data_IF_969943428194
#
_entry.id   IF_969943428194
#
_cell.length_a   1.000
_cell.length_b   1.000
_cell.length_c   1.000
_cell.angle_alpha   90.00
_cell.angle_beta   90.00
_cell.angle_gamma   90.00
#
_symmetry.space_group_name_H-M   'P 1'
#
loop_
_entity.id
_entity.type
_entity.pdbx_description
1 polymer ?
#
# COMPACT_ATOMS: atom_id res chain seq x y z
N UNK A 1 55.27 -36.33 47.63
CA UNK A 1 56.62 -36.98 47.15
C UNK A 1 56.85 -36.17 45.84
N UNK A 2 57.73 -35.62 45.51
CA UNK A 2 57.73 -34.39 44.22
C UNK A 2 56.55 -34.78 42.97
N UNK A 3 56.63 -36.09 42.45
CA UNK A 3 56.02 -36.67 41.27
C UNK A 3 54.61 -36.21 41.56
N UNK A 4 54.08 -36.50 42.51
CA UNK A 4 52.60 -36.58 42.64
C UNK A 4 51.83 -35.09 42.80
N UNK A 5 53.13 -34.35 43.37
CA UNK A 5 52.67 -33.23 43.42
C UNK A 5 52.79 -32.09 41.83
N UNK A 6 53.50 -32.85 41.36
CA UNK A 6 54.17 -32.19 40.12
C UNK A 6 52.76 -32.83 39.14
N UNK A 7 52.41 -33.86 39.41
CA UNK A 7 51.23 -34.36 38.34
C UNK A 7 49.76 -33.81 38.97
N UNK A 8 49.45 -33.31 40.03
CA UNK A 8 48.28 -32.87 40.79
C UNK A 8 48.38 -31.64 39.88
N UNK A 9 49.54 -30.70 39.65
CA UNK A 9 49.68 -29.49 39.56
C UNK A 9 49.24 -29.06 37.83
N UNK A 10 49.69 -29.95 37.35
CA UNK A 10 49.15 -30.53 35.91
C UNK A 10 47.93 -30.84 35.48
N UNK A 11 47.40 -31.48 36.42
CA UNK A 11 45.40 -31.93 36.29
C UNK A 11 44.96 -30.27 36.71
N UNK A 12 45.24 -29.43 37.76
CA UNK A 12 44.94 -28.06 38.00
C UNK A 12 44.99 -27.06 37.09
N UNK A 13 46.04 -27.42 35.92
CA UNK A 13 46.74 -26.22 35.01
C UNK A 13 45.65 -26.83 33.89
N UNK A 14 45.49 -28.17 33.27
CA UNK A 14 44.69 -28.81 32.39
C UNK A 14 43.13 -28.32 32.95
N UNK A 15 42.34 -28.39 33.99
CA UNK A 15 40.97 -28.58 34.11
C UNK A 15 41.12 -26.29 34.02
N UNK A 16 41.95 -25.43 34.33
CA UNK A 16 41.90 -24.26 34.25
C UNK A 16 41.79 -23.91 32.98
N UNK A 17 42.52 -24.39 31.91
CA UNK A 17 42.45 -24.42 30.03
C UNK A 17 41.37 -24.84 29.94
N UNK A 18 40.95 -25.89 30.11
CA UNK A 18 39.58 -26.29 29.83
C UNK A 18 38.19 -25.23 29.98
N UNK A 19 38.78 -24.82 31.30
CA UNK A 19 37.42 -23.71 31.71
C UNK A 19 37.44 -22.69 31.06
N UNK A 20 38.53 -22.29 30.72
CA UNK A 20 39.15 -21.01 29.85
C UNK A 20 38.15 -21.05 28.82
N UNK A 21 38.76 -22.24 27.98
CA UNK A 21 38.59 -22.28 26.51
C UNK A 21 36.83 -22.98 26.55
N UNK A 22 36.11 -23.58 27.58
CA UNK A 22 34.84 -23.28 27.57
C UNK A 22 33.88 -21.92 27.51
N UNK A 23 34.37 -21.15 28.31
CA UNK A 23 34.04 -19.85 28.55
C UNK A 23 34.48 -18.97 27.20
N UNK A 24 35.39 -19.28 26.34
CA UNK A 24 35.54 -18.74 25.26
C UNK A 24 34.84 -19.41 24.45
N UNK A 25 34.40 -20.38 24.38
CA UNK A 25 33.43 -21.28 23.20
C UNK A 25 32.24 -20.81 22.91
N UNK A 26 31.60 -20.84 24.61
CA UNK A 26 30.16 -20.10 25.01
C UNK A 26 30.39 -18.71 24.60
N UNK A 27 31.32 -17.82 25.10
CA UNK A 27 30.67 -15.98 24.37
C UNK A 27 30.48 -16.36 23.30
N UNK A 28 31.71 -16.93 22.30
CA UNK A 28 31.44 -16.89 20.90
C UNK A 28 30.06 -17.63 20.33
N UNK A 29 29.86 -18.82 20.95
CA UNK A 29 28.72 -19.40 20.65
C UNK A 29 27.20 -18.31 20.39
N UNK A 30 27.06 -17.86 22.29
CA UNK A 30 26.65 -16.28 22.31
C UNK A 30 26.10 -15.32 20.98
N UNK A 31 27.36 -14.71 20.81
CA UNK A 31 27.59 -13.95 19.61
C UNK A 31 27.15 -14.21 18.16
N UNK A 32 27.42 -15.76 17.82
CA UNK A 32 27.18 -16.02 16.38
C UNK A 32 25.74 -16.05 16.64
N UNK A 33 24.63 -16.92 17.88
CA UNK A 33 23.37 -16.82 18.02
C UNK A 33 22.82 -15.52 17.81
N UNK A 34 23.34 -14.57 18.40
CA UNK A 34 22.86 -12.74 18.43
C UNK A 34 23.03 -12.38 17.42
N UNK A 35 24.32 -12.46 16.63
CA UNK A 35 24.41 -12.35 14.92
C UNK A 35 23.10 -12.67 14.13
N UNK A 36 22.89 -13.87 14.17
CA UNK A 36 22.16 -14.96 13.39
C UNK A 36 20.09 -13.97 13.57
N UNK A 37 20.15 -14.37 14.70
CA UNK A 37 18.76 -13.28 15.65
C UNK A 37 18.65 -12.17 14.67
N UNK A 38 19.99 -11.57 14.91
CA UNK A 38 19.65 -9.95 14.73
C UNK A 38 19.65 -10.02 12.50
N UNK A 39 20.47 -11.10 11.91
CA UNK A 39 20.17 -10.58 10.55
C UNK A 39 19.06 -11.86 9.90
N UNK A 40 18.14 -12.63 10.75
CA UNK A 40 17.09 -12.65 10.36
C UNK A 40 16.11 -12.15 11.07
N UNK A 41 16.28 -11.20 11.91
CA UNK A 41 14.92 -10.06 12.11
C UNK A 41 15.17 -8.90 11.28
N UNK A 42 16.52 -8.61 10.54
CA UNK A 42 16.63 -8.05 9.70
C UNK A 42 15.80 -8.34 8.28
N UNK A 43 16.03 -9.54 7.70
CA UNK A 43 15.50 -10.05 6.61
C UNK A 43 13.92 -10.66 6.69
N UNK A 44 13.15 -10.83 7.73
CA UNK A 44 11.42 -10.88 8.09
C UNK A 44 11.62 -9.08 8.21
N UNK A 45 11.67 -8.63 8.65
CA UNK A 45 11.53 -7.38 8.46
C UNK A 45 11.68 -6.51 7.10
N UNK A 46 12.34 -6.66 6.17
CA UNK A 46 12.72 -6.83 4.78
C UNK A 46 11.30 -7.18 3.69
N UNK A 47 11.29 -8.27 4.47
CA UNK A 47 10.01 -9.04 4.05
C UNK A 47 8.72 -8.38 4.07
N UNK A 48 8.24 -8.18 5.50
CA UNK A 48 7.16 -7.48 5.83
C UNK A 48 7.46 -6.15 5.33
N UNK A 49 7.83 -5.00 5.01
CA UNK A 49 7.74 -3.98 4.13
C UNK A 49 7.59 -4.17 2.73
N UNK A 50 8.25 -5.33 2.16
CA UNK A 50 8.16 -5.35 0.74
C UNK A 50 6.45 -5.62 0.86
N UNK A 51 6.06 -7.07 1.46
CA UNK A 51 4.57 -7.25 0.94
C UNK A 51 3.75 -5.79 1.48
N UNK A 52 4.19 -5.08 2.11
CA UNK A 52 3.20 -4.22 2.48
C UNK A 52 3.62 -3.17 1.35
N UNK A 53 4.55 -2.68 1.43
CA UNK A 53 4.50 -2.02 -0.24
C UNK A 53 3.59 -2.33 -1.24
N UNK A 54 3.48 -3.79 -1.72
CA UNK A 54 3.33 -4.25 -2.98
C UNK A 54 1.20 -4.21 -2.64
N UNK A 55 0.86 -4.50 -1.38
CA UNK A 55 -0.26 -4.03 -0.68
C UNK A 55 -0.65 -3.06 -1.47
N UNK A 56 -0.14 -1.76 -1.10
CA UNK A 56 0.25 -0.63 -1.29
C UNK A 56 0.29 0.08 -2.62
N UNK A 57 1.02 -0.95 -3.75
CA UNK A 57 1.52 -0.83 -5.21
C UNK A 57 -0.21 -0.85 -5.77
N UNK A 58 -0.62 -2.00 -5.70
CA UNK A 58 -2.03 -2.57 -6.03
C UNK A 58 -3.27 -1.44 -5.02
N UNK A 59 -3.43 -1.62 -4.19
CA UNK A 59 -4.25 -0.45 -4.24
C UNK A 59 -4.54 0.99 -4.54
N UNK A 60 -2.95 1.52 -5.07
CA UNK A 60 -2.81 3.03 -5.71
C UNK A 60 -3.18 2.75 -6.84
N UNK A 61 -3.02 1.19 -7.80
CA UNK A 61 -3.08 1.24 -9.15
C UNK A 61 -4.63 1.02 -9.54
N UNK A 62 -5.26 -0.11 -8.39
CA UNK A 62 -6.91 0.25 -8.57
C UNK A 62 -7.25 1.44 -8.58
N UNK A 63 -7.11 2.27 -7.33
CA UNK A 63 -7.30 3.42 -7.37
C UNK A 63 -7.68 4.62 -8.43
N UNK A 64 -6.32 4.71 -9.01
CA UNK A 64 -6.31 5.14 -10.05
C UNK A 64 -6.75 4.97 -11.53
N UNK A 65 -7.22 3.80 -11.65
CA UNK A 65 -8.12 3.05 -12.47
C UNK A 65 -9.33 3.43 -12.80
N UNK A 66 -9.89 3.20 -11.59
CA UNK A 66 -11.26 4.03 -10.99
C UNK A 66 -11.50 4.82 -10.63
N UNK A 67 -10.09 6.17 -10.78
CA UNK A 67 -11.07 7.56 -11.24
C UNK A 67 -10.58 7.97 -12.73
N UNK A 68 -9.64 7.29 -13.83
CA UNK A 68 -9.98 7.17 -15.02
C UNK A 68 -10.94 6.70 -15.62
N UNK A 69 -11.61 5.35 -15.17
CA UNK A 69 -12.66 5.20 -15.68
C UNK A 69 -13.66 6.04 -15.35
N UNK A 70 -13.88 6.68 -14.16
CA UNK A 70 -14.70 7.19 -13.82
C UNK A 70 -14.98 8.88 -14.47
N UNK A 71 -13.67 9.18 -15.01
CA UNK A 71 -13.65 10.80 -15.55
C UNK A 71 -13.96 10.22 -16.94
N UNK A 72 -13.92 9.11 -17.63
CA UNK A 72 -13.88 9.35 -19.21
C UNK A 72 -15.82 8.65 -19.15
N UNK A 73 -16.07 7.99 -18.39
CA UNK A 73 -17.38 8.26 -17.85
C UNK A 73 -18.58 9.24 -18.04
N UNK A 74 -17.96 10.08 -16.93
CA UNK A 74 -18.20 11.35 -16.74
C UNK A 74 -18.02 12.82 -18.20
N UNK A 75 -16.98 13.03 -18.89
CA UNK A 75 -16.79 12.97 -20.19
C UNK A 75 -17.63 12.61 -21.08
N UNK A 76 -17.84 11.03 -20.87
CA UNK A 76 -19.34 10.90 -22.18
C UNK A 76 -20.64 11.78 -21.73
N UNK A 77 -20.67 11.49 -20.65
CA UNK A 77 -22.09 11.95 -20.20
C UNK A 77 -22.18 13.35 -20.82
N UNK A 78 -21.77 14.24 -20.17
CA UNK A 78 -21.29 15.73 -21.09
C UNK A 78 -21.46 15.83 -21.97
N UNK A 79 -20.71 15.24 -23.04
CA UNK A 79 -20.38 15.14 -24.11
C UNK A 79 -21.72 14.89 -24.84
N UNK A 80 -22.70 13.69 -24.20
CA UNK A 80 -23.81 13.36 -25.35
C UNK A 80 -25.03 14.38 -24.80
N UNK A 81 -25.31 15.04 -23.42
CA UNK A 81 -25.95 15.79 -23.43
C UNK A 81 -25.26 17.26 -24.22
N UNK A 82 -24.15 17.54 -23.79
CA UNK A 82 -24.54 18.91 -25.31
C UNK A 82 -24.46 18.43 -26.54
N UNK A 83 -24.36 17.30 -27.43
CA UNK A 83 -24.82 16.79 -28.02
C UNK A 83 -26.44 16.89 -28.58
N UNK A 84 -27.30 16.11 -27.02
CA UNK A 84 -28.51 16.49 -27.08
C UNK A 84 -28.93 17.96 -27.17
N UNK A 85 -28.31 18.88 -26.56
CA UNK A 85 -28.75 20.14 -26.16
C UNK A 85 -28.40 20.79 -27.75
N UNK A 86 -27.30 20.34 -28.56
CA UNK A 86 -27.28 20.92 -29.66
C UNK A 86 -28.33 20.68 -31.16
N UNK A 87 -28.84 19.32 -30.61
CA UNK A 87 -30.09 19.03 -31.70
C UNK A 87 -30.96 19.40 -31.37
N UNK A 88 -31.35 19.57 -30.26
CA UNK A 88 -32.39 20.55 -29.79
C UNK A 88 -32.87 21.69 -30.00
N UNK A 89 -31.88 22.53 -30.07
CA UNK A 89 -31.97 23.91 -30.63
C UNK A 89 -31.65 23.53 -32.46
N UNK A 90 -31.25 23.16 -32.82
CA UNK A 90 -30.84 22.76 -34.49
C UNK A 90 -32.43 22.46 -35.02
N UNK A 91 -33.15 21.52 -34.32
CA UNK A 91 -34.60 21.19 -34.79
C UNK A 91 -35.58 22.21 -34.28
N UNK A 92 -35.37 23.22 -33.48
CA UNK A 92 -36.52 24.16 -33.56
C UNK A 92 -36.79 24.94 -34.35
N UNK A 93 -37.43 25.46 -35.06
CA UNK A 93 -38.19 26.43 -35.73
C UNK A 93 -38.94 27.76 -35.11
N UNK A 94 -38.52 28.88 -35.64
CA UNK A 94 -38.91 30.19 -35.01
C UNK A 94 -38.70 30.78 -33.77
N UNK A 95 -38.60 32.32 -33.33
CA UNK A 95 -37.86 32.87 -32.25
C UNK A 95 -38.10 32.32 -31.04
N UNK A 96 -39.39 31.52 -30.63
CA UNK A 96 -40.07 31.32 -29.63
C UNK A 96 -39.96 29.42 -29.10
N UNK A 97 -39.59 28.74 -30.42
CA UNK A 97 -39.31 27.66 -29.91
C UNK A 97 -37.88 27.59 -29.75
N UNK A 98 -37.01 28.09 -30.50
CA UNK A 98 -35.48 28.45 -30.47
C UNK A 98 -35.27 28.61 -28.91
N UNK A 99 -35.71 29.98 -28.22
CA UNK A 99 -35.69 30.39 -27.00
C UNK A 99 -35.77 28.85 -26.29
N UNK A 100 -37.37 28.17 -26.13
CA UNK A 100 -37.61 27.04 -25.31
C UNK A 100 -36.55 25.90 -25.61
N UNK A 101 -36.35 25.94 -26.77
CA UNK A 101 -35.05 24.33 -26.97
C UNK A 101 -33.30 24.89 -26.26
N UNK A 102 -33.10 26.24 -26.25
CA UNK A 102 -31.86 26.59 -25.91
C UNK A 102 -32.09 26.42 -24.02
N UNK A 103 -32.96 27.30 -23.65
CA UNK A 103 -33.11 26.50 -22.15
C UNK A 103 -33.33 25.23 -22.11
N UNK A 104 -34.27 24.48 -22.18
CA UNK A 104 -34.44 23.44 -22.58
C UNK A 104 -32.75 21.64 -22.67
N UNK A 105 -31.97 22.82 -23.86
CA UNK A 105 -30.85 21.92 -23.56
C UNK A 105 -30.03 22.39 -22.50
N UNK A 106 -30.18 23.75 -22.09
CA UNK A 106 -29.01 23.83 -20.97
C UNK A 106 -29.59 23.12 -19.54
N UNK A 107 -30.65 22.86 -19.28
CA UNK A 107 -31.51 22.08 -18.15
C UNK A 107 -30.58 20.38 -18.03
N UNK A 108 -30.88 20.12 -19.75
CA UNK A 108 -29.95 18.81 -19.74
C UNK A 108 -28.48 18.41 -19.28
N UNK A 109 -27.82 19.73 -20.09
CA UNK A 109 -26.32 20.00 -20.02
C UNK A 109 -26.50 20.07 -18.71
N UNK A 110 -26.92 20.60 -17.67
CA UNK A 110 -27.02 21.00 -16.36
C UNK A 110 -26.92 19.30 -15.50
N UNK A 111 -27.92 18.72 -15.39
CA UNK A 111 -28.17 17.91 -15.12
C UNK A 111 -27.15 16.83 -15.09
N UNK A 112 -26.71 16.59 -16.72
CA UNK A 112 -25.46 15.83 -17.15
C UNK A 112 -24.24 16.42 -16.26
N UNK A 113 -23.69 17.34 -16.47
CA UNK A 113 -22.93 17.77 -15.19
C UNK A 113 -23.01 17.12 -13.95
N UNK A 114 -23.80 17.42 -13.27
CA UNK A 114 -24.32 17.36 -11.81
C UNK A 114 -24.16 15.92 -11.97
N UNK A 115 -24.38 14.72 -12.44
CA UNK A 115 -24.36 13.29 -12.89
C UNK A 115 -22.82 13.03 -13.17
N UNK A 116 -21.96 13.53 -13.75
CA UNK A 116 -20.85 13.20 -13.85
C UNK A 116 -19.96 13.98 -12.87
N UNK A 117 -20.15 14.93 -12.32
CA UNK A 117 -19.95 15.24 -11.01
C UNK A 117 -19.76 14.32 -9.79
N UNK A 118 -20.76 13.93 -9.73
CA UNK A 118 -21.72 12.58 -8.75
C UNK A 118 -21.00 11.27 -9.09
N UNK A 119 -20.36 10.90 -9.93
CA UNK A 119 -19.89 9.57 -10.49
C UNK A 119 -18.28 10.12 -10.44
N UNK A 120 -17.75 11.07 -11.04
CA UNK A 120 -16.59 11.68 -10.30
C UNK A 120 -15.71 11.52 -8.54
N UNK A 121 -17.02 12.15 -8.26
CA UNK A 121 -16.89 12.20 -6.66
C UNK A 121 -17.10 10.78 -5.94
N UNK A 122 -18.06 10.14 -6.50
CA UNK A 122 -18.21 8.02 -5.69
C UNK A 122 -17.14 7.32 -6.34
N UNK A 123 -16.52 7.68 -7.45
CA UNK A 123 -15.31 6.99 -7.46
C UNK A 123 -13.47 7.56 -7.11
N UNK A 124 -13.82 8.92 -6.55
CA UNK A 124 -12.91 9.35 -5.53
C UNK A 124 -12.94 8.75 -4.22
N UNK A 125 -14.45 8.47 -3.58
CA UNK A 125 -14.66 8.16 -2.47
C UNK A 125 -14.25 6.64 -1.84
N UNK A 126 -14.29 5.63 -3.51
CA UNK A 126 -14.38 4.60 -3.71
C UNK A 126 -12.36 4.49 -3.66
N UNK A 127 -11.99 5.11 -4.28
CA UNK A 127 -10.64 5.05 -4.52
C UNK A 127 -9.84 5.53 -2.94
N UNK A 128 -10.43 6.60 -2.44
CA UNK A 128 -9.43 6.99 -0.95
C UNK A 128 -10.07 5.70 -0.06
N UNK A 129 -11.48 5.34 0.03
CA UNK A 129 -11.45 3.80 0.93
C UNK A 129 -10.49 3.09 0.49
N UNK A 130 -10.10 2.34 -0.44
CA UNK A 130 -9.15 1.70 -1.38
C UNK A 130 -8.09 1.60 -0.83
N UNK A 131 -7.24 3.02 -1.09
CA UNK A 131 -5.98 3.02 -0.17
C UNK A 131 -6.00 2.94 1.11
N UNK A 132 -7.31 3.57 2.08
CA UNK A 132 -6.89 3.94 3.32
C UNK A 132 -7.20 1.60 3.87
N UNK A 133 -8.13 1.23 3.23
CA UNK A 133 -7.86 -0.26 3.89
C UNK A 133 -6.54 -0.49 3.73
N UNK A 134 -5.97 -0.58 2.45
CA UNK A 134 -4.63 -1.11 2.02
C UNK A 134 -3.39 -0.51 2.59
N UNK A 135 -3.89 0.62 3.41
CA UNK A 135 -2.73 1.73 4.44
C UNK A 135 -2.77 0.83 5.71
N UNK A 136 -3.69 0.52 6.08
CA UNK A 136 -4.54 -0.42 7.26
C UNK A 136 -3.83 -1.60 7.72
N UNK A 137 -3.79 -2.40 6.19
CA UNK A 137 -3.39 -3.75 6.13
C UNK A 137 -1.93 -3.68 6.04
N UNK A 138 -0.98 -2.58 5.34
CA UNK A 138 0.17 -2.66 5.16
C UNK A 138 0.77 -2.10 6.41
N UNK A 139 0.08 -1.56 7.57
CA UNK A 139 0.77 -1.48 8.55
C UNK A 139 0.83 -2.33 9.90
N UNK A 140 -0.03 -3.34 9.56
CA UNK A 140 -0.24 -4.60 10.45
C UNK A 140 0.71 -5.42 10.00
N UNK A 141 0.72 -5.73 8.66
CA UNK A 141 1.94 -6.13 7.90
C UNK A 141 3.23 -6.10 8.62
N UNK A 142 3.68 -4.56 8.55
CA UNK A 142 5.15 -3.69 9.17
C UNK A 142 5.24 -4.47 10.72
N UNK A 143 4.19 -4.42 11.04
CA UNK A 143 3.86 -4.78 12.39
C UNK A 143 3.78 -6.31 12.66
N UNK A 144 4.24 -7.10 11.94
CA UNK A 144 3.91 -8.46 12.19
C UNK A 144 3.00 -8.68 12.61
N UNK A 145 1.86 -8.32 12.47
CA UNK A 145 0.14 -8.67 12.59
C UNK A 145 -0.50 -9.30 11.88
N UNK A 146 -0.38 -9.76 10.95
CA UNK A 146 -1.07 -9.98 10.24
C UNK A 146 -1.67 -11.52 10.54
#
# INVERSE_FOLDING_TARGET
GQMRDAMQQRVDDAKQQVMERATEVRTEVETRVQETVDETRQKVQAELDARANQVMDEANALADRIRREARVAADRVRTEARTQAQRLEAEASGPIAQMAARRAGQLVITEADQRAKALEDEAERNAQRIVGEAQLRADRIRAGLE
#
